data_IF_121897001955
#
_entry.id   IF_121897001955
#
_cell.length_a   1.000
_cell.length_b   1.000
_cell.length_c   1.000
_cell.angle_alpha   90.00
_cell.angle_beta   90.00
_cell.angle_gamma   90.00
#
_symmetry.space_group_name_H-M   'P 1'
#
loop_
_entity.id
_entity.type
_entity.pdbx_description
1 polymer ?
#
# COMPACT_ATOMS: atom_id res chain seq x y z
N UNK A 1 -21.66 12.39 -7.80
CA UNK A 1 -21.74 11.08 -6.54
C UNK A 1 -22.89 10.22 -6.72
N UNK A 2 -22.74 9.13 -6.92
CA UNK A 2 -23.75 8.30 -7.35
C UNK A 2 -23.86 7.25 -5.75
N UNK A 3 -25.31 6.87 -4.90
CA UNK A 3 -25.05 6.28 -3.93
C UNK A 3 -24.92 5.06 -4.67
N UNK A 4 -24.93 3.97 -3.93
CA UNK A 4 -24.68 2.70 -3.82
C UNK A 4 -25.19 2.06 -2.99
N UNK A 5 -26.08 0.67 -3.30
CA UNK A 5 -26.53 -0.43 -2.31
C UNK A 5 -25.95 -0.87 -0.95
N UNK A 6 -25.96 -0.71 -0.16
CA UNK A 6 -25.71 -1.39 0.94
C UNK A 6 -25.80 -2.97 0.76
N UNK A 7 -26.15 -3.99 2.40
CA UNK A 7 -26.13 -4.97 2.31
C UNK A 7 -27.39 -5.43 2.50
N UNK A 8 -28.30 -4.20 2.66
CA UNK A 8 -29.82 -4.21 3.17
C UNK A 8 -30.27 -3.74 2.20
N UNK A 9 -29.92 -3.50 1.24
CA UNK A 9 -30.37 -2.41 -0.66
C UNK A 9 -30.61 -1.17 -0.37
N UNK A 10 -30.66 -0.83 1.02
CA UNK A 10 -30.60 0.80 1.06
C UNK A 10 -29.54 1.37 0.83
N UNK A 11 -29.57 2.87 -0.74
CA UNK A 11 -29.16 3.51 -1.17
C UNK A 11 -28.04 4.48 0.13
N UNK A 12 -26.84 4.44 0.25
CA UNK A 12 -26.28 5.30 0.82
C UNK A 12 -25.44 6.52 -0.14
N UNK A 13 -25.67 7.28 -0.11
CA UNK A 13 -24.44 8.60 -0.88
C UNK A 13 -22.97 8.69 0.21
N UNK A 14 -22.12 8.72 -0.72
CA UNK A 14 -20.88 9.67 0.05
C UNK A 14 -21.32 10.03 0.93
N UNK A 15 -20.53 10.66 2.37
CA UNK A 15 -20.62 11.28 3.78
C UNK A 15 -18.88 11.60 3.60
N UNK A 16 -19.22 12.43 5.08
CA UNK A 16 -17.93 13.09 5.80
C UNK A 16 -17.72 12.45 6.73
N UNK A 17 -16.67 12.10 7.04
CA UNK A 17 -16.17 11.24 8.09
C UNK A 17 -15.75 12.42 9.40
N UNK A 18 -16.82 12.33 10.45
CA UNK A 18 -16.08 12.99 11.43
C UNK A 18 -15.14 12.74 12.46
N UNK A 19 -14.47 11.35 12.23
CA UNK A 19 -13.44 10.54 12.92
C UNK A 19 -12.60 10.21 11.75
N UNK A 20 -10.97 10.54 12.04
CA UNK A 20 -10.20 9.50 11.17
C UNK A 20 -9.88 8.00 11.92
N UNK A 21 -10.42 7.73 12.58
CA UNK A 21 -10.20 6.59 13.54
C UNK A 21 -11.76 5.41 12.41
N UNK A 22 -11.23 5.24 11.79
CA UNK A 22 -12.38 3.99 11.12
C UNK A 22 -11.69 2.41 11.44
N UNK A 23 -12.91 1.69 10.90
CA UNK A 23 -12.52 -0.13 11.03
C UNK A 23 -12.30 -0.11 9.76
N UNK A 24 -10.96 -1.06 9.17
CA UNK A 24 -10.64 -1.60 8.25
C UNK A 24 -11.64 -2.02 7.19
N UNK A 25 -11.34 -2.02 5.96
CA UNK A 25 -11.95 -2.92 4.83
C UNK A 25 -10.83 -3.92 4.56
N UNK A 26 -11.43 -5.00 3.80
CA UNK A 26 -10.59 -5.92 3.43
C UNK A 26 -10.10 -5.13 2.27
N UNK A 27 -8.35 -5.39 1.74
CA UNK A 27 -8.39 -5.57 0.23
C UNK A 27 -7.83 -6.64 -0.91
N UNK A 28 -8.79 -7.81 -0.20
CA UNK A 28 -8.14 -8.94 -0.39
C UNK A 28 -8.51 -9.38 -1.93
N UNK A 29 -8.19 -10.60 -2.59
CA UNK A 29 -8.58 -11.02 -3.80
C UNK A 29 -10.33 -10.74 -4.14
N UNK A 30 -11.08 -12.15 -3.34
CA UNK A 30 -12.21 -11.78 -3.22
C UNK A 30 -13.19 -10.29 -3.17
N UNK A 31 -12.45 -9.58 -2.26
CA UNK A 31 -13.67 -8.08 -1.84
C UNK A 31 -13.14 -7.36 -3.24
N UNK A 32 -11.76 -7.59 -3.39
CA UNK A 32 -11.94 -6.65 -4.63
C UNK A 32 -12.47 -6.51 -6.08
N UNK A 33 -12.74 -8.46 -5.70
CA UNK A 33 -13.85 -8.91 -7.02
C UNK A 33 -15.05 -8.01 -6.92
N UNK A 34 -15.85 -8.26 -5.72
CA UNK A 34 -16.86 -8.00 -5.42
C UNK A 34 -17.13 -6.32 -5.72
N UNK A 35 -15.91 -5.42 -4.85
CA UNK A 35 -16.15 -4.18 -5.21
C UNK A 35 -15.92 -3.91 -6.89
N UNK A 36 -16.11 -4.40 -7.84
CA UNK A 36 -15.59 -4.11 -9.12
C UNK A 36 -17.11 -4.50 -9.64
N UNK A 37 -17.58 -5.66 -9.23
CA UNK A 37 -18.90 -6.44 -9.41
C UNK A 37 -19.47 -6.28 -10.86
N UNK A 38 -18.29 -7.14 -12.03
CA UNK A 38 -18.78 -7.01 -13.51
C UNK A 38 -18.04 -5.79 -14.09
N UNK A 39 -17.78 -4.43 -13.33
CA UNK A 39 -17.25 -3.04 -13.73
C UNK A 39 -18.72 -2.23 -13.33
N UNK A 40 -19.43 -2.48 -12.59
CA UNK A 40 -20.91 -1.54 -12.04
C UNK A 40 -19.64 -0.69 -11.00
N UNK A 41 -19.03 -1.33 -10.47
CA UNK A 41 -18.38 -0.42 -9.29
C UNK A 41 -18.98 -0.03 -8.32
N UNK A 42 -20.11 -1.14 -7.42
CA UNK A 42 -20.91 -0.93 -6.71
C UNK A 42 -21.05 -1.68 -5.23
N UNK A 43 -20.49 -3.02 -5.66
CA UNK A 43 -19.77 -4.10 -4.71
C UNK A 43 -19.03 -3.30 -3.23
N UNK A 44 -18.86 -2.03 -2.81
CA UNK A 44 -17.65 -1.52 -2.02
C UNK A 44 -18.01 -1.71 -0.09
N UNK A 45 -19.94 -1.67 -0.12
CA UNK A 45 -20.43 -1.76 0.57
C UNK A 45 -20.76 -3.30 1.15
N UNK A 46 -20.51 -4.28 0.18
CA UNK A 46 -21.01 -5.30 0.29
C UNK A 46 -19.70 -6.29 1.04
N UNK A 47 -18.43 -6.20 0.34
CA UNK A 47 -17.72 -6.37 0.14
C UNK A 47 -16.89 -5.74 1.87
N UNK A 48 -16.92 -4.80 2.30
CA UNK A 48 -16.62 -4.51 4.16
C UNK A 48 -17.26 -5.16 4.95
N UNK A 49 -18.21 -5.60 4.64
CA UNK A 49 -18.72 -6.96 5.84
C UNK A 49 -18.32 -8.00 5.59
N UNK A 50 -17.12 -8.63 5.16
CA UNK A 50 -16.07 -9.61 5.47
C UNK A 50 -14.92 -9.13 6.76
N UNK A 51 -15.14 -8.14 6.76
CA UNK A 51 -14.71 -7.53 8.10
C UNK A 51 -15.22 -7.24 9.21
N UNK A 52 -15.24 -8.19 10.21
CA UNK A 52 -16.53 -8.12 11.29
C UNK A 52 -16.20 -7.05 11.89
N UNK A 53 -17.83 -6.22 11.73
CA UNK A 53 -17.78 -4.92 12.31
C UNK A 53 -19.09 -5.06 13.66
N UNK A 54 -18.98 -4.56 14.84
CA UNK A 54 -20.23 -4.29 15.53
C UNK A 54 -20.70 -2.96 15.70
N UNK A 55 -20.27 -1.91 14.74
CA UNK A 55 -19.98 -0.41 14.75
C UNK A 55 -20.89 -0.16 13.35
N UNK A 56 -20.30 -1.02 12.26
CA UNK A 56 -21.37 -0.91 10.94
C UNK A 56 -21.25 -2.02 10.25
N UNK A 57 -21.97 -3.20 10.53
CA UNK A 57 -22.41 -4.17 10.04
C UNK A 57 -23.15 -4.06 8.64
N UNK A 58 -23.55 -2.96 8.29
CA UNK A 58 -23.89 -2.81 6.56
C UNK A 58 -22.51 -2.39 6.07
N UNK A 59 -21.18 -2.18 6.31
CA UNK A 59 -20.46 -1.61 5.43
C UNK A 59 -20.59 -0.80 4.92
N UNK A 60 -21.54 0.53 5.58
CA UNK A 60 -21.16 2.01 5.32
C UNK A 60 -19.79 2.89 5.07
N UNK A 61 -19.58 2.32 6.16
CA UNK A 61 -18.02 3.20 6.35
C UNK A 61 -17.21 2.83 4.99
N UNK A 62 -17.63 2.06 3.92
CA UNK A 62 -16.88 2.02 2.51
C UNK A 62 -16.92 3.45 1.93
N UNK A 63 -18.16 4.24 2.18
CA UNK A 63 -19.06 5.18 1.52
C UNK A 63 -17.87 6.80 2.34
N UNK A 64 -17.26 6.59 3.24
CA UNK A 64 -16.52 7.72 4.00
C UNK A 64 -15.72 8.47 3.31
N UNK A 65 -15.53 9.66 3.36
CA UNK A 65 -14.18 10.44 2.76
C UNK A 65 -14.26 11.47 3.77
N UNK A 66 -12.85 11.98 3.34
CA UNK A 66 -12.01 13.17 4.24
C UNK A 66 -11.88 13.96 3.42
N UNK A 67 -11.59 15.34 3.86
CA UNK A 67 -11.42 16.72 3.48
C UNK A 67 -10.26 17.22 3.77
N UNK A 68 -9.70 17.86 2.93
CA UNK A 68 -8.25 19.32 3.34
C UNK A 68 -8.59 19.63 4.84
N UNK A 69 -9.72 19.93 5.71
CA UNK A 69 -9.59 20.29 6.98
C UNK A 69 -9.62 18.86 7.87
N UNK A 70 -9.69 17.82 7.55
CA UNK A 70 -9.07 16.70 7.60
C UNK A 70 -8.26 16.06 8.26
N UNK A 71 -7.23 16.33 6.60
CA UNK A 71 -5.91 16.05 6.09
C UNK A 71 -5.16 17.08 5.35
N UNK A 72 -4.70 18.29 6.09
CA UNK A 72 -4.31 19.23 5.63
C UNK A 72 -2.81 18.99 4.66
N UNK A 73 -2.13 18.13 5.65
CA UNK A 73 -0.37 17.49 4.90
C UNK A 73 -0.81 16.71 3.57
N UNK A 74 -1.72 16.12 3.69
CA UNK A 74 -2.09 15.36 1.94
C UNK A 74 -2.24 16.34 1.09
N UNK A 75 -3.11 17.35 1.57
CA UNK A 75 -3.68 18.20 0.32
C UNK A 75 -2.69 19.25 -0.09
N UNK A 76 -1.91 19.73 0.97
CA UNK A 76 -0.40 20.48 0.46
C UNK A 76 0.52 19.53 -0.18
N UNK A 77 0.92 18.66 0.41
CA UNK A 77 1.66 17.43 -0.60
C UNK A 77 0.88 17.41 -2.01
N UNK A 78 0.05 17.16 -2.76
CA UNK A 78 -0.95 17.35 -3.66
C UNK A 78 -0.94 18.79 -4.55
N UNK A 79 -0.90 19.74 -3.63
CA UNK A 79 -0.76 21.40 -4.02
C UNK A 79 0.42 21.07 -4.52
N UNK A 80 1.31 21.20 -4.10
CA UNK A 80 3.03 22.05 -4.17
C UNK A 80 3.91 21.10 -4.89
N UNK A 81 3.59 19.58 -5.25
CA UNK A 81 4.32 18.57 -5.99
C UNK A 81 2.79 17.60 -7.52
N UNK A 82 3.26 16.95 -7.69
CA UNK A 82 2.81 15.81 -8.44
C UNK A 82 1.82 14.89 -7.48
N UNK A 83 0.65 14.67 -8.37
CA UNK A 83 -0.59 13.43 -7.99
C UNK A 83 -1.23 13.21 -9.02
N UNK A 84 -1.52 11.50 -9.13
CA UNK A 84 -2.10 11.45 -10.22
C UNK A 84 -3.35 10.51 -9.89
N UNK A 85 -4.25 10.93 -10.41
CA UNK A 85 -5.81 10.60 -10.83
C UNK A 85 -6.05 8.94 -11.21
N UNK A 86 -4.99 9.03 -12.23
CA UNK A 86 -5.04 7.41 -12.74
C UNK A 86 -3.66 6.71 -12.82
N UNK A 87 -3.31 6.18 -11.11
CA UNK A 87 -2.60 5.17 -11.48
C UNK A 87 -3.59 4.34 -10.51
N UNK A 88 -3.17 3.30 -11.14
CA UNK A 88 -3.98 1.53 -10.98
C UNK A 88 -3.56 0.48 -10.28
N UNK A 89 -4.15 -0.13 -9.69
CA UNK A 89 -3.30 -1.24 -8.30
C UNK A 89 -3.34 -2.44 -10.40
N UNK A 90 -2.05 -3.06 -10.52
CA UNK A 90 -2.27 -3.84 -11.22
C UNK A 90 -3.07 -5.30 -11.34
N UNK A 91 -3.05 -5.57 -9.84
CA UNK A 91 -3.51 -7.32 -10.08
C UNK A 91 -4.87 -6.37 -8.77
N UNK A 92 -5.75 -6.76 -9.16
CA UNK A 92 -7.40 -6.45 -8.09
C UNK A 92 -6.76 -7.52 -6.53
N UNK A 93 -6.40 -7.17 -5.67
CA UNK A 93 -5.91 -8.10 -4.43
C UNK A 93 -5.01 -6.92 -3.58
N UNK A 94 -4.32 -7.45 -2.49
CA UNK A 94 -3.78 -6.90 -1.54
C UNK A 94 -2.63 -6.22 -2.04
N UNK A 95 -1.84 -5.99 -0.80
CA UNK A 95 -0.49 -5.21 -0.57
C UNK A 95 0.16 -6.05 -1.33
N UNK A 96 0.30 -7.02 -1.03
CA UNK A 96 1.61 -7.96 -1.40
C UNK A 96 2.10 -8.31 -3.03
N UNK A 97 0.96 -8.87 -3.81
CA UNK A 97 1.38 -8.83 -5.12
C UNK A 97 0.86 -7.56 -6.08
N UNK A 98 0.68 -6.55 -5.29
CA UNK A 98 0.79 -5.35 -5.96
C UNK A 98 2.32 -4.68 -5.83
N UNK A 99 2.59 -5.05 -4.72
CA UNK A 99 4.26 -4.45 -4.17
C UNK A 99 5.27 -5.40 -5.00
N UNK A 100 5.26 -6.02 -5.32
CA UNK A 100 5.76 -7.37 -6.45
C UNK A 100 5.42 -6.53 -8.33
N UNK A 101 4.25 -6.18 -8.43
CA UNK A 101 4.55 -5.37 -9.71
C UNK A 101 5.44 -4.23 -9.39
N UNK A 102 5.20 -3.44 -8.28
CA UNK A 102 6.31 -2.48 -8.28
C UNK A 102 7.41 -3.05 -8.23
N UNK A 103 7.90 -3.37 -7.73
CA UNK A 103 9.65 -4.43 -7.54
C UNK A 103 9.85 -4.97 -8.57
N UNK A 104 8.81 -5.70 -9.12
CA UNK A 104 9.61 -6.72 -10.70
C UNK A 104 9.07 -6.20 -11.54
N UNK A 105 7.80 -5.38 -11.93
CA UNK A 105 6.75 -5.09 -12.90
C UNK A 105 6.14 -6.70 -13.18
N UNK A 106 5.64 -7.79 -12.10
CA UNK A 106 5.36 -8.89 -12.51
C UNK A 106 5.09 -9.63 -10.87
N UNK A 107 3.63 -9.99 -10.81
CA UNK A 107 3.22 -10.98 -9.72
C UNK A 107 3.63 -12.55 -9.56
N UNK A 108 4.01 -12.44 -10.77
CA UNK A 108 4.18 -14.12 -11.35
C UNK A 108 3.18 -15.17 -11.19
N UNK A 109 2.30 -14.38 -11.21
CA UNK A 109 0.72 -15.38 -11.40
C UNK A 109 0.10 -15.10 -9.64
N UNK A 110 1.06 -14.70 -9.16
CA UNK A 110 -0.11 -14.51 -7.65
C UNK A 110 -0.71 -13.51 -7.38
N UNK A 111 -1.72 -14.54 -6.92
CA UNK A 111 -3.25 -13.12 -6.76
C UNK A 111 -3.05 -12.88 -4.93
N UNK A 112 -2.30 -13.41 -4.30
CA UNK A 112 -2.72 -13.88 -3.03
C UNK A 112 -0.83 -13.40 -2.51
N UNK A 113 -0.71 -13.70 -1.12
CA UNK A 113 0.72 -12.99 -0.48
C UNK A 113 1.25 -14.44 -0.85
N UNK A 114 2.54 -14.54 -1.30
CA UNK A 114 3.32 -15.86 -1.49
C UNK A 114 4.03 -15.54 -0.64
N UNK A 115 4.80 -16.66 0.35
CA UNK A 115 6.12 -16.97 0.58
C UNK A 115 7.33 -17.06 -0.43
N UNK A 116 7.98 -16.65 -0.20
CA UNK A 116 9.38 -16.76 -0.61
C UNK A 116 9.78 -18.15 -0.64
N UNK A 117 10.64 -18.65 -1.32
CA UNK A 117 11.49 -19.98 -1.42
C UNK A 117 12.57 -19.53 -0.64
N UNK A 118 13.80 -20.67 -0.25
CA UNK A 118 14.68 -20.76 0.62
C UNK A 118 15.63 -19.72 -0.12
N UNK A 119 16.42 -18.67 0.03
CA UNK A 119 16.65 -17.41 -0.27
C UNK A 119 16.57 -16.40 -1.33
N UNK A 120 14.88 -16.44 -1.17
CA UNK A 120 13.74 -15.36 -1.84
C UNK A 120 13.29 -15.53 -3.17
N UNK A 121 12.88 -14.84 -3.40
CA UNK A 121 11.89 -14.70 -4.88
C UNK A 121 14.01 -14.04 -5.86
N UNK A 122 14.01 -14.83 -6.81
CA UNK A 122 15.33 -14.45 -7.36
C UNK A 122 15.40 -13.72 -9.12
N UNK A 123 13.86 -13.37 -8.96
CA UNK A 123 13.56 -12.48 -9.86
C UNK A 123 14.05 -10.90 -9.80
N UNK A 124 14.83 -10.15 -11.01
CA UNK A 124 15.37 -9.14 -10.98
C UNK A 124 14.46 -8.03 -10.30
N UNK A 125 14.60 -7.52 -9.59
CA UNK A 125 13.94 -6.14 -8.78
C UNK A 125 14.77 -4.82 -9.35
N UNK A 126 13.30 -3.57 -9.41
CA UNK A 126 13.88 -2.38 -9.79
C UNK A 126 15.45 -1.94 -8.85
N UNK A 127 15.90 -2.52 -7.83
CA UNK A 127 17.03 -2.68 -6.96
C UNK A 127 18.24 -2.89 -7.51
N UNK A 128 18.06 -4.31 -8.56
CA UNK A 128 19.05 -4.86 -9.55
C UNK A 128 19.44 -3.94 -10.82
N UNK A 129 18.46 -3.35 -11.30
CA UNK A 129 19.00 -2.77 -12.32
C UNK A 129 19.17 -1.20 -11.95
N UNK A 130 18.97 -0.66 -10.73
CA UNK A 130 19.43 0.58 -9.90
C UNK A 130 21.20 0.06 -10.17
N UNK A 131 21.15 -0.99 -9.61
CA UNK A 131 22.63 -1.04 -9.19
C UNK A 131 23.62 -1.51 -10.64
N UNK A 132 22.75 -2.40 -11.30
CA UNK A 132 23.07 -1.84 -12.80
C UNK A 132 23.67 -0.73 -13.85
N UNK A 133 22.79 0.00 -13.64
CA UNK A 133 22.64 1.49 -14.19
C UNK A 133 23.98 2.52 -12.87
N UNK A 134 24.42 2.07 -11.80
CA UNK A 134 25.14 2.79 -10.82
C UNK A 134 24.33 3.96 -10.46
N UNK A 135 23.38 4.13 -10.11
CA UNK A 135 22.62 4.72 -9.58
C UNK A 135 22.13 4.02 -7.70
N UNK A 136 22.54 5.40 -7.23
CA UNK A 136 22.59 4.82 -5.53
C UNK A 136 21.17 4.76 -5.33
N UNK A 137 20.97 3.93 -4.47
CA UNK A 137 19.49 3.33 -3.94
C UNK A 137 19.85 3.07 -2.12
N UNK A 138 18.44 3.44 -1.09
CA UNK A 138 18.63 3.14 0.27
C UNK A 138 17.35 2.60 0.40
N UNK A 139 17.13 1.88 1.34
CA UNK A 139 15.71 1.46 1.48
C UNK A 139 15.57 1.35 3.04
N UNK A 140 14.33 1.94 3.51
CA UNK A 140 14.57 2.74 4.95
C UNK A 140 13.12 1.68 5.76
N UNK A 141 13.75 1.23 6.68
CA UNK A 141 12.42 0.34 7.51
C UNK A 141 12.38 0.78 8.44
N UNK A 142 10.80 0.87 8.95
CA UNK A 142 10.96 1.44 10.32
C UNK A 142 10.76 0.24 11.55
N UNK A 143 10.21 -0.90 11.43
CA UNK A 143 9.95 -1.74 12.41
C UNK A 143 11.33 -3.09 12.55
N UNK A 144 11.78 -3.04 11.78
CA UNK A 144 12.68 -4.24 11.26
C UNK A 144 13.07 -4.99 9.82
N UNK A 145 13.99 -5.01 9.99
CA UNK A 145 14.68 -5.62 8.19
C UNK A 145 13.73 -7.18 7.75
N UNK A 146 12.78 -7.81 8.94
CA UNK A 146 11.88 -8.64 8.77
C UNK A 146 10.57 -8.21 8.36
N UNK A 147 10.07 -7.03 8.46
CA UNK A 147 8.75 -6.37 8.28
C UNK A 147 9.12 -5.60 6.30
N UNK A 148 10.54 -5.38 6.06
CA UNK A 148 10.44 -5.34 4.81
C UNK A 148 10.33 -5.99 3.41
N UNK A 149 9.20 -5.73 2.48
CA UNK A 149 8.91 -6.18 1.48
C UNK A 149 10.15 -6.61 1.13
N UNK A 150 11.31 -6.39 0.49
CA UNK A 150 12.40 -6.43 -0.30
C UNK A 150 13.32 -7.36 0.37
N UNK A 151 12.96 -7.99 1.76
CA UNK A 151 13.16 -8.96 2.24
C UNK A 151 13.07 -10.48 1.69
N UNK A 152 12.15 -10.39 1.00
CA UNK A 152 11.51 -11.77 0.47
C UNK A 152 12.33 -11.70 -0.88
N UNK A 153 12.82 -10.88 -1.81
CA UNK A 153 14.20 -11.14 -2.65
C UNK A 153 15.41 -11.54 -2.37
N UNK A 154 16.22 -12.16 -3.50
CA UNK A 154 17.77 -12.46 -3.33
C UNK A 154 18.29 -11.44 -3.09
N UNK A 155 18.23 -10.20 -3.60
CA UNK A 155 18.61 -8.92 -3.59
C UNK A 155 18.74 -7.94 -2.29
N UNK A 156 17.95 -8.91 -1.49
CA UNK A 156 17.88 -8.30 0.16
C UNK A 156 19.17 -9.26 0.67
N UNK A 157 19.43 -10.64 0.50
CA UNK A 157 20.46 -11.00 0.60
C UNK A 157 21.95 -10.61 0.37
N UNK A 158 22.05 -9.60 -1.02
CA UNK A 158 23.18 -9.25 -1.50
C UNK A 158 23.48 -7.82 -1.25
N UNK A 159 22.26 -6.78 -1.07
CA UNK A 159 22.50 -5.57 -0.75
C UNK A 159 21.92 -5.41 0.68
N UNK A 160 22.24 -6.30 1.62
CA UNK A 160 21.33 -6.24 2.75
C UNK A 160 22.21 -4.62 3.40
N UNK A 161 23.12 -4.26 3.18
CA UNK A 161 23.91 -2.94 3.71
C UNK A 161 23.54 -1.87 3.41
N UNK A 162 21.96 -1.85 2.43
CA UNK A 162 21.17 -0.87 1.48
C UNK A 162 20.22 -0.91 2.41
N UNK A 163 19.48 -1.75 3.29
CA UNK A 163 18.69 -1.48 3.76
C UNK A 163 18.77 -1.30 5.49
N UNK A 164 17.86 -0.54 5.77
CA UNK A 164 18.83 -0.15 6.90
C UNK A 164 17.66 0.90 7.65
N UNK A 165 17.74 0.90 8.86
CA UNK A 165 16.47 1.28 9.95
C UNK A 165 16.12 2.79 10.11
N UNK A 166 14.71 3.22 9.81
CA UNK A 166 14.49 4.24 9.38
C UNK A 166 15.31 5.58 10.62
N UNK A 167 15.66 5.41 11.95
CA UNK A 167 16.67 5.87 12.81
C UNK A 167 17.73 6.59 11.75
N UNK A 168 18.39 5.52 11.03
CA UNK A 168 19.45 6.83 10.26
C UNK A 168 18.50 7.67 9.06
N UNK A 169 17.61 8.10 9.01
CA UNK A 169 17.00 9.27 8.13
C UNK A 169 17.42 10.10 8.33
N UNK A 170 16.93 10.63 9.76
CA UNK A 170 17.26 12.25 10.21
C UNK A 170 19.12 12.45 10.42
N UNK A 171 19.83 11.38 10.47
CA UNK A 171 21.42 11.81 9.86
C UNK A 171 22.07 12.14 8.22
N UNK A 172 21.11 11.00 7.73
CA UNK A 172 21.45 11.44 6.06
C UNK A 172 20.94 11.96 5.55
N UNK A 173 19.94 12.75 5.98
CA UNK A 173 19.30 14.05 5.69
C UNK A 173 20.32 15.47 5.51
N UNK A 174 21.05 15.20 6.63
CA UNK A 174 21.90 16.35 6.95
C UNK A 174 22.96 16.50 5.94
N UNK A 175 23.46 15.07 5.38
CA UNK A 175 24.57 15.52 4.85
C UNK A 175 23.51 14.52 2.88
N UNK A 176 23.44 16.24 2.38
CA UNK A 176 22.63 15.54 1.14
C UNK A 176 23.86 15.08 0.25
N UNK A 177 25.22 15.31 -0.05
CA UNK A 177 26.35 14.82 -0.62
C UNK A 177 26.21 13.54 -0.29
N UNK A 178 25.75 12.58 0.37
CA UNK A 178 25.56 11.25 0.85
C UNK A 178 24.49 10.37 0.42
N UNK A 179 22.99 11.52 0.28
CA UNK A 179 22.04 11.00 0.05
C UNK A 179 22.06 9.65 -1.04
N UNK A 180 21.23 8.97 -1.36
CA UNK A 180 21.28 7.95 -2.61
C UNK A 180 20.04 9.16 -2.88
N UNK A 181 20.29 8.54 -4.59
CA UNK A 181 19.27 9.27 -6.08
C UNK A 181 17.75 8.36 -5.87
N UNK A 182 17.85 7.39 -5.37
CA UNK A 182 16.49 6.50 -5.24
C UNK A 182 16.44 6.32 -3.67
N UNK A 183 15.31 6.74 -3.03
CA UNK A 183 14.86 6.24 -1.34
C UNK A 183 13.28 5.47 -1.18
N UNK A 184 13.45 4.38 -0.92
CA UNK A 184 12.18 3.69 -0.36
C UNK A 184 12.20 3.60 1.01
N UNK A 185 11.21 4.28 1.61
CA UNK A 185 10.67 4.00 3.22
C UNK A 185 9.88 3.06 2.98
N UNK A 186 9.49 2.38 3.91
CA UNK A 186 8.94 1.65 4.43
C UNK A 186 8.33 1.67 5.73
N UNK A 187 7.01 2.07 6.38
CA UNK A 187 6.09 1.89 7.05
C UNK A 187 6.00 0.60 7.93
N UNK A 188 6.44 0.22 9.32
CA UNK A 188 5.85 -0.90 9.65
C UNK A 188 4.87 -1.09 9.65
N UNK A 189 3.91 -3.09 9.59
CA UNK A 189 2.84 -3.36 9.90
C UNK A 189 3.12 -4.01 10.90
N UNK A 190 3.77 -3.79 12.00
CA UNK A 190 4.00 -4.01 13.38
C UNK A 190 3.26 -3.55 14.17
N UNK A 191 2.01 -4.07 15.21
CA UNK A 191 1.61 -3.60 16.11
C UNK A 191 -0.07 -2.63 16.57
N UNK A 192 -0.96 -3.06 15.03
CA UNK A 192 -1.74 -2.41 14.95
C UNK A 192 -2.10 -0.64 14.24
N UNK A 193 -0.68 -0.13 13.43
CA UNK A 193 -0.27 0.80 12.87
C UNK A 193 -0.69 0.80 11.58
N UNK A 194 -1.21 -0.45 11.40
CA UNK A 194 -1.13 -0.79 10.08
C UNK A 194 -2.26 -0.25 9.05
N UNK A 195 -2.21 -0.03 7.92
CA UNK A 195 -2.06 0.64 6.35
C UNK A 195 -3.75 1.10 6.59
#
# INVERSE_FOLDING_TARGET
>A
NAAIPNTQEQLVHPFHYQTVCTENLSPSWNESHVDVDGGLMDGFMRSSTSVPSTIDPTGTRAMGYYTQADLPYYYELAARFATSDRWFSPVLSNTIPNRFYLFTATSWGNAFPANPPSGGFTQPTIFDHLDQAGVSWRYYYQDGPSSALIQQFSTYQRDAAKVVSISNWATDVQNPSTLPSVIFIERAGVSGLDE
#
